data_IF_748794281504
#
_entry.id   IF_748794281504
#
_cell.length_a   1.000
_cell.length_b   1.000
_cell.length_c   1.000
_cell.angle_alpha   90.00
_cell.angle_beta   90.00
_cell.angle_gamma   90.00
#
_symmetry.space_group_name_H-M   'P 1'
#
loop_
_entity.id
_entity.type
_entity.pdbx_description
1 polymer ?
#
# COMPACT_ATOMS: atom_id res chain seq x y z
N UNK A 1 1.62 -24.17 24.16
CA UNK A 1 0.02 -23.50 24.32
C UNK A 1 0.56 -22.00 23.88
N UNK A 2 -0.78 -22.04 22.96
CA UNK A 2 -0.52 -21.25 21.81
C UNK A 2 0.15 -19.46 21.90
N UNK A 3 0.91 -19.53 21.20
CA UNK A 3 1.63 -17.90 21.12
C UNK A 3 0.49 -17.21 19.88
N UNK A 4 -0.23 -16.53 20.56
CA UNK A 4 -0.82 -15.17 19.92
C UNK A 4 -0.36 -14.38 18.91
N UNK A 5 -0.23 -14.91 17.54
CA UNK A 5 0.55 -13.72 16.78
C UNK A 5 0.00 -12.89 16.34
N UNK A 6 -1.06 -12.00 17.23
CA UNK A 6 -1.53 -10.92 17.05
C UNK A 6 -0.99 -9.70 16.76
N UNK A 7 0.23 -9.44 15.60
CA UNK A 7 1.14 -8.27 15.46
C UNK A 7 0.49 -7.80 13.93
N UNK A 8 -0.10 -6.62 13.56
CA UNK A 8 0.05 -6.27 12.40
C UNK A 8 1.68 -6.17 11.74
N UNK A 9 2.15 -7.00 11.23
CA UNK A 9 3.61 -6.93 10.72
C UNK A 9 3.62 -5.64 10.66
N UNK A 10 4.61 -4.33 11.05
CA UNK A 10 4.94 -3.71 10.65
C UNK A 10 5.90 -3.68 9.17
N UNK A 11 5.18 -3.03 8.25
CA UNK A 11 5.68 -3.74 6.83
C UNK A 11 6.48 -2.41 6.56
N UNK A 12 7.81 -2.58 6.65
CA UNK A 12 8.99 -1.66 6.63
C UNK A 12 9.49 -1.91 5.37
N UNK A 13 10.61 -0.36 5.08
CA UNK A 13 11.17 -0.41 3.66
C UNK A 13 11.94 -1.90 4.08
N UNK A 14 12.82 -1.49 5.18
CA UNK A 14 14.15 -2.82 5.08
C UNK A 14 13.38 -4.59 5.18
N UNK A 15 12.40 -4.47 5.80
CA UNK A 15 11.68 -5.75 5.61
C UNK A 15 11.09 -5.91 3.91
N UNK A 16 10.91 -5.31 3.23
CA UNK A 16 10.15 -5.53 2.29
C UNK A 16 11.48 -5.46 1.35
N UNK A 17 12.23 -5.17 1.03
CA UNK A 17 13.73 -5.06 0.83
C UNK A 17 14.28 -6.32 0.90
N UNK A 18 14.44 -7.22 2.47
CA UNK A 18 14.76 -8.18 2.81
C UNK A 18 14.20 -9.60 2.16
N UNK A 19 12.69 -9.89 2.18
CA UNK A 19 11.97 -10.45 1.40
C UNK A 19 11.78 -10.21 -0.03
N UNK A 20 12.46 -9.18 -0.58
CA UNK A 20 12.78 -9.21 -2.49
C UNK A 20 13.89 -9.99 -2.91
N UNK A 21 14.74 -9.94 -2.13
CA UNK A 21 16.08 -10.56 -1.90
C UNK A 21 16.06 -12.04 -1.63
N UNK A 22 15.39 -12.37 -0.25
CA UNK A 22 14.71 -13.94 -0.21
C UNK A 22 14.04 -14.60 -1.26
N UNK A 23 13.17 -14.10 -1.94
CA UNK A 23 12.32 -13.69 -3.08
C UNK A 23 13.36 -14.27 -4.34
N UNK A 24 14.35 -13.37 -4.57
CA UNK A 24 15.21 -13.62 -5.67
C UNK A 24 16.21 -14.88 -5.53
N UNK A 25 16.61 -15.51 -4.49
CA UNK A 25 17.58 -16.43 -4.11
C UNK A 25 16.32 -17.52 -4.26
N UNK A 26 15.25 -17.73 -3.93
CA UNK A 26 14.37 -18.77 -4.25
C UNK A 26 13.87 -19.01 -5.58
N UNK A 27 14.11 -17.88 -6.20
CA UNK A 27 13.84 -17.99 -7.87
C UNK A 27 14.54 -17.68 -8.82
N UNK A 28 16.28 -17.98 -8.44
CA UNK A 28 17.13 -18.22 -8.50
C UNK A 28 17.20 -19.59 -8.68
N UNK A 29 17.46 -20.01 -7.13
CA UNK A 29 17.12 -21.94 -6.47
C UNK A 29 16.56 -22.87 -7.65
N UNK A 30 15.40 -21.99 -8.01
CA UNK A 30 14.48 -22.74 -9.06
C UNK A 30 14.40 -22.71 -10.75
N UNK A 31 15.70 -21.76 -10.84
CA UNK A 31 16.02 -22.11 -12.40
C UNK A 31 15.18 -20.51 -13.14
N UNK A 32 14.19 -20.04 -12.23
CA UNK A 32 13.74 -18.77 -12.44
C UNK A 32 14.27 -17.23 -12.53
N UNK A 33 15.11 -17.12 -13.45
CA UNK A 33 16.22 -16.31 -13.77
C UNK A 33 15.35 -14.72 -14.02
N UNK A 34 14.88 -14.45 -14.46
CA UNK A 34 13.63 -13.81 -14.87
C UNK A 34 13.00 -12.99 -14.10
N UNK A 35 12.22 -13.85 -13.01
CA UNK A 35 11.75 -13.14 -11.77
C UNK A 35 12.73 -12.77 -10.69
N UNK A 36 13.95 -13.69 -10.15
CA UNK A 36 15.53 -13.43 -9.79
C UNK A 36 15.95 -12.13 -9.63
N UNK A 37 16.26 -11.62 -11.30
CA UNK A 37 16.52 -9.87 -11.35
C UNK A 37 15.37 -9.26 -11.14
N UNK A 38 14.14 -9.68 -11.36
CA UNK A 38 13.35 -8.71 -11.44
C UNK A 38 12.55 -8.34 -9.73
N UNK A 39 13.10 -9.27 -8.96
CA UNK A 39 13.05 -8.77 -7.13
C UNK A 39 14.12 -7.96 -6.93
N UNK A 40 15.18 -8.51 -7.37
CA UNK A 40 16.35 -7.69 -7.05
C UNK A 40 16.24 -6.20 -7.54
N UNK A 41 15.94 -5.57 -8.70
CA UNK A 41 15.76 -4.44 -9.70
C UNK A 41 14.81 -3.74 -8.84
N UNK A 42 13.46 -4.77 -8.07
CA UNK A 42 12.61 -3.52 -7.32
C UNK A 42 13.15 -3.15 -5.69
N UNK A 43 13.83 -4.16 -5.14
CA UNK A 43 15.07 -3.67 -4.08
C UNK A 43 15.53 -2.77 -4.47
N UNK A 44 16.27 -2.92 -5.13
CA UNK A 44 17.37 -2.01 -5.79
C UNK A 44 16.72 -0.14 -5.53
N UNK A 45 15.44 -0.42 -6.28
CA UNK A 45 14.74 0.70 -6.73
C UNK A 45 13.77 1.57 -5.32
N UNK A 46 13.39 0.16 -4.22
CA UNK A 46 13.24 0.83 -3.10
C UNK A 46 14.46 0.77 -2.17
N UNK A 47 15.27 0.59 -2.04
CA UNK A 47 17.13 1.14 -1.56
C UNK A 47 17.03 2.47 -1.73
N UNK A 48 17.08 2.85 -3.23
CA UNK A 48 17.88 4.34 -3.94
C UNK A 48 17.13 5.29 -4.08
N UNK A 49 15.42 4.98 -4.20
CA UNK A 49 14.91 5.79 -4.69
C UNK A 49 13.45 6.01 -3.40
N UNK A 50 13.15 5.11 -2.81
CA UNK A 50 12.08 5.19 -2.10
C UNK A 50 12.60 6.11 -0.65
N UNK A 51 12.17 7.04 -0.23
CA UNK A 51 12.27 8.01 0.47
C UNK A 51 12.62 7.41 1.95
N UNK A 52 13.44 7.45 3.17
CA UNK A 52 13.82 6.80 3.87
C UNK A 52 12.84 7.33 5.00
N UNK A 53 12.14 8.55 5.26
CA UNK A 53 11.02 8.52 5.45
C UNK A 53 9.93 9.02 4.88
N UNK A 54 8.93 7.69 4.38
CA UNK A 54 7.96 8.04 3.15
C UNK A 54 6.72 9.15 3.81
N UNK A 55 7.03 10.40 3.27
CA UNK A 55 5.89 10.82 3.31
C UNK A 55 4.19 10.43 3.15
N UNK A 56 3.47 10.26 3.94
CA UNK A 56 2.15 10.04 4.31
C UNK A 56 1.48 10.04 2.49
N UNK A 57 1.09 9.14 1.66
CA UNK A 57 0.27 9.27 0.66
C UNK A 57 -0.80 10.28 0.85
N UNK A 58 -1.35 11.21 -0.28
CA UNK A 58 -2.45 12.30 0.14
C UNK A 58 -3.37 11.52 0.13
N UNK A 59 -4.58 12.07 0.68
CA UNK A 59 -5.58 11.85 0.86
C UNK A 59 -6.42 11.04 -0.63
N UNK A 60 -5.72 11.52 -1.77
CA UNK A 60 -6.73 11.35 -2.93
C UNK A 60 -5.99 10.20 -3.31
N UNK A 61 -4.45 9.74 -3.50
CA UNK A 61 -3.76 8.77 -3.70
C UNK A 61 -4.67 7.38 -2.48
N UNK A 62 -4.59 7.80 -1.51
CA UNK A 62 -5.45 6.77 -0.47
C UNK A 62 -6.75 6.04 -1.06
N UNK A 63 -7.66 7.30 -1.89
CA UNK A 63 -8.86 7.33 -2.32
C UNK A 63 -8.56 6.15 -3.44
N UNK A 64 -7.59 6.65 -4.21
CA UNK A 64 -7.39 6.11 -5.85
C UNK A 64 -6.72 4.74 -5.30
N UNK A 65 -5.43 4.42 -4.64
CA UNK A 65 -5.73 3.18 -4.54
C UNK A 65 -6.73 1.73 -3.78
N UNK A 66 -7.45 2.41 -3.07
CA UNK A 66 -8.33 2.06 -1.95
C UNK A 66 -9.50 1.58 -3.34
N UNK A 67 -10.04 2.33 -4.24
CA UNK A 67 -10.63 1.90 -5.33
C UNK A 67 -10.04 0.94 -6.09
N UNK A 68 -8.52 1.06 -6.57
CA UNK A 68 -8.11 0.05 -7.31
C UNK A 68 -7.95 -1.56 -6.46
N UNK A 69 -7.59 -1.44 -5.56
CA UNK A 69 -7.74 -2.67 -3.88
C UNK A 69 -9.68 -2.95 -4.17
N UNK A 70 -10.32 -2.41 -3.87
CA UNK A 70 -12.02 -3.13 -4.27
C UNK A 70 -11.92 -3.59 -5.88
N UNK A 71 -11.39 -3.15 -6.79
CA UNK A 71 -11.92 -3.73 -8.35
C UNK A 71 -11.65 -5.02 -7.94
N UNK A 72 -10.04 -5.01 -7.82
CA UNK A 72 -9.41 -6.14 -7.63
C UNK A 72 -9.48 -7.48 -6.60
N UNK A 73 -9.92 -7.37 -5.34
CA UNK A 73 -10.55 -7.52 -4.67
C UNK A 73 -12.14 -8.22 -5.00
N UNK A 74 -12.88 -7.43 -5.67
CA UNK A 74 -14.24 -8.01 -6.09
C UNK A 74 -14.03 -9.20 -7.34
N UNK A 75 -13.10 -9.44 -7.64
CA UNK A 75 -13.02 -11.11 -8.22
C UNK A 75 -12.55 -12.22 -7.58
N UNK A 76 -12.21 -11.82 -6.33
CA UNK A 76 -11.56 -13.01 -4.98
C UNK A 76 -12.09 -13.13 -4.16
N UNK A 77 -12.50 -12.38 -3.43
CA UNK A 77 -13.40 -11.50 -2.00
C UNK A 77 -14.54 -10.48 -2.38
N UNK A 78 -15.60 -11.05 -2.69
CA UNK A 78 -16.81 -9.45 -2.78
C UNK A 78 -17.09 -9.12 -1.46
N UNK A 79 -17.06 -9.84 -0.39
CA UNK A 79 -17.17 -9.21 1.21
C UNK A 79 -16.36 -8.16 1.71
N UNK A 80 -14.76 -8.13 1.33
CA UNK A 80 -13.66 -7.32 1.14
C UNK A 80 -13.83 -6.31 0.05
N UNK A 81 -14.28 -6.49 -0.53
CA UNK A 81 -14.31 -6.06 -2.14
C UNK A 81 -15.44 -4.90 -1.38
N UNK A 82 -16.39 -5.06 -1.15
CA UNK A 82 -17.92 -4.28 -0.45
C UNK A 82 -17.21 -3.33 0.79
N UNK A 83 -16.29 -4.24 1.48
CA UNK A 83 -16.04 -3.27 2.93
C UNK A 83 -14.88 -2.13 2.64
N UNK A 84 -13.97 -2.65 1.83
CA UNK A 84 -12.95 -1.29 0.66
C UNK A 84 -14.02 -0.37 0.41
N UNK A 85 -14.55 -0.22 -0.32
CA UNK A 85 -15.98 0.35 -1.11
C UNK A 85 -16.45 1.65 -0.29
N UNK A 86 -17.12 0.77 1.14
CA UNK A 86 -17.25 1.39 1.78
C UNK A 86 -16.18 2.63 2.45
N UNK A 87 -15.41 2.33 2.74
CA UNK A 87 -14.37 2.87 3.54
C UNK A 87 -13.84 4.54 2.32
N UNK A 88 -14.01 3.41 1.23
CA UNK A 88 -13.15 4.82 0.11
C UNK A 88 -14.90 5.70 -0.23
N UNK A 89 -15.79 5.09 0.05
CA UNK A 89 -16.80 6.44 0.14
C UNK A 89 -17.01 7.15 0.85
N UNK A 90 -16.46 7.08 2.46
CA UNK A 90 -16.24 7.45 3.55
C UNK A 90 -15.08 8.88 3.92
N UNK A 91 -14.26 7.82 3.18
CA UNK A 91 -13.01 8.79 2.76
C UNK A 91 -12.63 10.38 2.02
N UNK A 92 -14.24 9.76 0.56
CA UNK A 92 -14.35 10.83 -0.07
C UNK A 92 -15.31 11.88 0.50
N UNK A 93 -15.91 11.66 0.88
CA UNK A 93 -16.82 12.50 2.04
C UNK A 93 -16.31 13.05 2.62
N UNK A 94 -15.65 12.82 3.71
CA UNK A 94 -14.67 13.42 4.55
C UNK A 94 -13.48 14.42 3.59
N UNK A 95 -12.90 14.38 2.49
CA UNK A 95 -12.29 15.14 2.32
C UNK A 95 -13.16 16.47 1.17
N UNK A 96 -14.32 15.99 0.67
CA UNK A 96 -15.52 17.36 0.56
C UNK A 96 -15.55 17.82 1.58
N UNK A 97 -15.42 17.39 2.92
CA UNK A 97 -16.44 18.21 3.83
C UNK A 97 -14.77 19.00 4.01
N UNK A 98 -13.29 18.73 4.16
CA UNK A 98 -12.29 19.27 4.29
C UNK A 98 -11.85 20.56 3.46
N UNK A 99 -12.54 19.92 2.15
CA UNK A 99 -11.87 21.18 0.91
C UNK A 99 -13.43 22.26 1.38
N UNK A 100 -14.37 21.76 2.05
CA UNK A 100 -15.49 23.17 2.34
C UNK A 100 -14.70 23.83 3.19
N UNK A 101 -14.43 23.28 4.24
CA UNK A 101 -13.18 23.88 5.70
C UNK A 101 -12.52 25.13 5.11
N UNK A 102 -11.49 24.32 4.24
CA UNK A 102 -10.02 24.72 3.64
C UNK A 102 -10.66 26.08 2.84
N UNK A 103 -11.75 26.15 1.98
CA UNK A 103 -12.67 27.58 1.51
C UNK A 103 -12.76 28.33 2.40
N UNK A 104 -13.74 27.74 3.42
CA UNK A 104 -14.35 29.07 4.32
C UNK A 104 -13.11 29.42 5.22
N UNK A 105 -12.35 28.51 5.49
CA UNK A 105 -10.84 29.15 6.22
C UNK A 105 -10.60 30.62 5.80
N UNK A 106 -10.39 30.36 3.95
CA UNK A 106 -9.66 31.10 3.04
C UNK A 106 -10.29 32.34 2.83
N UNK A 107 -11.91 32.44 3.00
CA UNK A 107 -12.43 33.98 2.98
C UNK A 107 -12.85 34.32 4.06
N UNK A 108 -12.21 33.69 5.18
CA UNK A 108 -12.13 34.78 6.45
C UNK A 108 -10.96 35.19 6.47
N UNK A 109 -9.67 35.56 5.62
CA UNK A 109 -8.58 35.36 5.79
C UNK A 109 -8.64 36.98 4.32
#
# INVERSE_FOLDING_TARGET
MMTMIDERTLVTREGIVADLRSLADLAEASGDRVSAVRALKVAWHIERRAPTNPMPPSIDCIIDLGGLAAALASRFNPEAAAAIKSAVADLRKCRVDLAEAEKEIATIH
#
